data_IF_092521775520
#
_entry.id   IF_092521775520
#
_cell.length_a   1.000
_cell.length_b   1.000
_cell.length_c   1.000
_cell.angle_alpha   90.00
_cell.angle_beta   90.00
_cell.angle_gamma   90.00
#
_symmetry.space_group_name_H-M   'P 1'
#
loop_
_entity.id
_entity.type
_entity.pdbx_description
1 polymer ?
#
# COMPACT_ATOMS: atom_id res chain seq x y z
N UNK A 1 11.40 -11.69 -28.51
CA UNK A 1 12.02 -11.57 -30.24
C UNK A 1 10.91 -11.96 -31.29
N UNK A 2 9.62 -12.23 -30.86
CA UNK A 2 8.77 -12.56 -31.85
C UNK A 2 7.95 -11.11 -32.55
N UNK A 3 8.13 -10.18 -31.78
CA UNK A 3 7.12 -9.12 -31.83
C UNK A 3 8.80 -7.76 -32.03
N UNK A 4 9.91 -7.71 -33.02
CA UNK A 4 10.60 -6.69 -32.81
C UNK A 4 9.72 -4.98 -33.25
N UNK A 5 10.56 -4.15 -32.63
CA UNK A 5 10.06 -3.21 -32.50
C UNK A 5 8.70 -2.80 -32.25
N UNK A 6 7.94 -1.84 -32.89
CA UNK A 6 6.40 -1.54 -32.84
C UNK A 6 5.30 -2.48 -32.83
N UNK A 7 5.89 -3.81 -33.19
CA UNK A 7 4.83 -5.09 -33.86
C UNK A 7 3.78 -5.22 -32.82
N UNK A 8 4.68 -5.32 -31.74
CA UNK A 8 3.82 -5.87 -30.42
C UNK A 8 2.73 -4.39 -29.92
N UNK A 9 2.72 -3.44 -29.96
CA UNK A 9 2.04 -2.57 -30.09
C UNK A 9 0.59 -2.20 -30.99
N UNK A 10 1.27 -2.46 -32.27
CA UNK A 10 0.34 -2.48 -33.28
C UNK A 10 -0.50 -3.86 -33.18
N UNK A 11 0.15 -4.79 -33.04
CA UNK A 11 -0.77 -6.01 -32.75
C UNK A 11 -2.23 -5.89 -31.67
N UNK A 12 -1.62 -5.70 -30.68
CA UNK A 12 -2.46 -5.44 -29.68
C UNK A 12 -3.50 -4.32 -29.66
N UNK A 13 -3.15 -3.38 -30.19
CA UNK A 13 -4.08 -2.22 -30.42
C UNK A 13 -4.47 -2.94 -31.41
N UNK A 14 -4.42 -3.67 -32.47
CA UNK A 14 -5.42 -4.59 -33.48
C UNK A 14 -6.64 -5.11 -33.01
N UNK A 15 -6.23 -5.58 -31.52
CA UNK A 15 -7.23 -6.95 -30.97
C UNK A 15 -7.96 -5.70 -29.94
N UNK A 16 -8.07 -4.82 -29.93
CA UNK A 16 -8.42 -3.96 -28.83
C UNK A 16 -7.77 -3.23 -27.53
N UNK A 17 -6.59 -4.08 -27.18
CA UNK A 17 -6.03 -3.73 -26.38
C UNK A 17 -5.14 -2.70 -26.60
N UNK A 18 -5.10 -1.33 -25.77
CA UNK A 18 -4.70 0.15 -25.74
C UNK A 18 -3.48 -0.06 -24.99
N UNK A 19 -2.65 0.70 -25.36
CA UNK A 19 -1.21 1.22 -25.13
C UNK A 19 -1.71 2.15 -23.69
N UNK A 20 -1.08 2.20 -22.99
CA UNK A 20 -1.07 3.13 -21.40
C UNK A 20 -2.38 2.75 -20.67
N UNK A 21 -3.46 1.81 -20.99
CA UNK A 21 -4.83 1.91 -20.42
C UNK A 21 -4.38 0.23 -20.48
N UNK A 22 -4.61 -0.50 -21.31
CA UNK A 22 -4.76 -2.08 -20.78
C UNK A 22 -3.34 -2.69 -21.16
N UNK A 23 -2.63 -2.15 -21.57
CA UNK A 23 -0.95 -3.27 -21.87
C UNK A 23 -0.40 -1.26 -20.61
N UNK A 24 -0.02 -1.94 -19.74
CA UNK A 24 0.84 -1.79 -18.77
C UNK A 24 2.33 -2.62 -17.97
N UNK A 25 2.89 -1.53 -17.30
CA UNK A 25 3.76 -2.05 -15.74
C UNK A 25 4.20 -1.31 -14.75
N UNK A 26 4.29 -1.78 -13.67
CA UNK A 26 4.72 -0.89 -12.87
C UNK A 26 5.69 -1.44 -11.97
N UNK A 27 6.60 -0.41 -11.37
CA UNK A 27 8.05 -0.91 -10.62
C UNK A 27 8.13 -0.38 -9.30
N UNK A 28 7.97 -1.32 -8.10
CA UNK A 28 8.70 -0.54 -7.17
C UNK A 28 9.56 -1.61 -6.74
N UNK A 29 9.88 -0.80 -5.29
CA UNK A 29 11.41 -1.01 -4.75
C UNK A 29 11.85 -2.61 -5.11
N UNK A 30 11.13 -3.73 -5.11
CA UNK A 30 11.53 -5.13 -4.63
C UNK A 30 11.07 -5.75 -5.83
N UNK A 31 9.52 -5.30 -6.74
CA UNK A 31 9.52 -6.12 -7.64
C UNK A 31 8.87 -5.45 -9.02
N UNK A 32 8.16 -5.89 -10.16
CA UNK A 32 7.91 -5.08 -11.39
C UNK A 32 6.60 -6.20 -11.86
N UNK A 33 5.58 -5.56 -12.22
CA UNK A 33 4.64 -6.02 -12.72
C UNK A 33 3.69 -6.16 -13.96
N UNK A 34 3.92 -6.75 -15.10
CA UNK A 34 3.47 -6.51 -16.28
C UNK A 34 1.69 -7.11 -16.56
N UNK A 35 1.37 -6.26 -16.72
CA UNK A 35 -0.37 -6.36 -17.23
C UNK A 35 -0.82 -6.50 -18.67
N UNK A 36 -1.67 -7.18 -19.43
CA UNK A 36 -2.32 -6.94 -20.33
C UNK A 36 -3.41 -7.58 -19.92
N UNK A 37 -4.78 -6.40 -20.29
CA UNK A 37 -5.99 -6.46 -19.32
C UNK A 37 -6.90 -6.26 -21.08
N UNK A 38 -8.04 -6.36 -20.93
CA UNK A 38 -9.51 -6.15 -21.88
C UNK A 38 -8.77 -7.19 -23.02
N UNK A 39 -8.06 -8.07 -22.79
CA UNK A 39 -7.70 -9.37 -24.53
C UNK A 39 -9.26 -10.03 -24.32
N UNK A 40 -9.57 -10.05 -25.77
CA UNK A 40 -10.85 -10.56 -26.31
C UNK A 40 -10.54 -12.29 -26.20
N UNK A 41 -11.25 -12.78 -25.60
CA UNK A 41 -11.23 -14.25 -25.71
C UNK A 41 -11.91 -14.66 -27.07
N UNK A 42 -12.59 -14.21 -27.22
CA UNK A 42 -13.25 -14.55 -28.72
C UNK A 42 -12.47 -14.15 -29.84
N UNK A 43 -11.31 -13.50 -29.65
CA UNK A 43 -10.77 -13.28 -31.02
C UNK A 43 -9.41 -14.70 -31.32
N UNK A 44 -9.52 -15.61 -32.57
CA UNK A 44 -8.64 -16.38 -32.42
C UNK A 44 -7.00 -16.12 -32.08
N UNK A 45 -6.38 -16.83 -31.21
CA UNK A 45 -5.05 -16.72 -30.92
C UNK A 45 -4.61 -15.05 -30.27
N UNK A 46 -5.63 -14.56 -29.71
CA UNK A 46 -5.76 -13.36 -28.79
C UNK A 46 -4.38 -13.66 -27.77
N UNK A 47 -5.16 -14.93 -26.58
CA UNK A 47 -4.69 -15.50 -25.21
C UNK A 47 -3.10 -15.86 -25.72
N UNK A 48 -2.82 -16.90 -26.89
CA UNK A 48 -1.83 -17.64 -27.20
C UNK A 48 -0.75 -16.10 -27.37
N UNK A 49 -1.38 -15.41 -28.66
CA UNK A 49 0.16 -14.03 -28.22
C UNK A 49 -0.09 -13.01 -27.79
N UNK A 50 -0.60 -12.89 -26.39
CA UNK A 50 -0.66 -12.61 -25.50
C UNK A 50 0.52 -13.36 -24.09
N UNK A 51 0.14 -14.70 -24.15
CA UNK A 51 0.81 -15.76 -23.56
C UNK A 51 2.19 -15.83 -24.10
N UNK A 52 2.73 -15.48 -25.56
CA UNK A 52 3.93 -15.27 -25.60
C UNK A 52 4.34 -14.20 -25.81
N UNK A 53 3.76 -12.86 -25.30
CA UNK A 53 4.19 -11.40 -25.17
C UNK A 53 5.25 -11.57 -23.86
N UNK A 54 3.89 -12.40 -22.78
CA UNK A 54 4.80 -12.66 -21.38
C UNK A 54 6.09 -13.21 -21.35
N UNK A 55 6.17 -14.14 -21.97
CA UNK A 55 7.39 -15.26 -22.55
C UNK A 55 8.59 -14.36 -22.98
N UNK A 56 8.07 -13.67 -24.10
CA UNK A 56 9.29 -12.94 -24.59
C UNK A 56 9.92 -11.34 -23.69
N UNK A 57 9.00 -11.19 -22.29
CA UNK A 57 9.29 -10.11 -21.62
C UNK A 57 9.93 -11.18 -20.75
N UNK A 58 9.77 -12.64 -20.16
CA UNK A 58 10.13 -13.23 -18.76
C UNK A 58 11.46 -13.47 -19.21
N UNK A 59 12.13 -14.21 -20.95
CA UNK A 59 13.29 -14.50 -21.30
C UNK A 59 14.14 -13.72 -22.21
N UNK A 60 13.21 -13.32 -23.34
CA UNK A 60 13.91 -13.29 -24.98
C UNK A 60 13.52 -11.96 -25.39
N UNK A 61 14.07 -10.55 -24.35
CA UNK A 61 13.92 -9.70 -24.70
C UNK A 61 15.51 -9.20 -25.29
N UNK A 62 15.06 -8.46 -25.99
CA UNK A 62 16.91 -8.29 -26.99
C UNK A 62 17.88 -6.93 -26.56
N UNK A 63 16.76 -6.41 -25.74
CA UNK A 63 17.94 -5.06 -25.59
C UNK A 63 18.94 -4.52 -26.54
N UNK A 64 18.26 -4.36 -27.38
CA UNK A 64 18.89 -3.34 -28.73
C UNK A 64 19.80 -1.82 -27.91
N UNK A 65 20.90 -1.79 -28.10
CA UNK A 65 21.44 -0.86 -27.50
C UNK A 65 20.87 0.71 -28.37
N UNK A 66 20.20 0.45 -29.19
CA UNK A 66 19.19 1.43 -29.94
C UNK A 66 18.49 1.85 -29.59
N UNK A 67 17.76 0.87 -29.21
CA UNK A 67 16.22 0.98 -28.22
C UNK A 67 16.46 1.66 -26.82
N UNK A 68 17.73 0.81 -26.36
CA UNK A 68 17.87 1.31 -25.24
C UNK A 68 18.31 3.14 -24.86
N UNK A 69 18.54 3.20 -25.93
CA UNK A 69 19.59 5.00 -25.67
C UNK A 69 18.10 5.75 -26.17
N UNK A 70 17.24 5.74 -26.60
CA UNK A 70 16.23 6.05 -27.28
C UNK A 70 15.08 6.22 -25.85
N UNK A 71 15.11 5.35 -25.01
CA UNK A 71 14.30 4.82 -23.79
C UNK A 71 14.75 5.86 -22.75
N UNK A 72 16.58 6.19 -22.34
CA UNK A 72 16.74 7.34 -21.46
C UNK A 72 16.09 8.28 -21.81
N UNK A 73 15.78 9.29 -23.10
CA UNK A 73 14.95 10.22 -23.21
C UNK A 73 13.56 10.12 -22.72
N UNK A 74 13.07 9.08 -23.06
CA UNK A 74 11.54 9.02 -22.18
C UNK A 74 11.41 8.47 -20.84
N UNK A 75 12.42 7.98 -20.08
CA UNK A 75 12.61 7.91 -18.68
C UNK A 75 13.09 9.46 -17.87
N UNK A 76 13.72 10.28 -18.84
CA UNK A 76 14.23 11.61 -18.79
C UNK A 76 13.27 12.42 -18.37
N UNK A 77 12.21 12.48 -19.44
CA UNK A 77 10.99 13.21 -19.64
C UNK A 77 10.01 13.19 -18.44
N UNK A 78 9.85 11.13 -18.29
CA UNK A 78 8.97 11.03 -17.38
C UNK A 78 9.70 11.35 -15.58
N UNK A 79 10.74 11.57 -15.15
CA UNK A 79 11.03 11.77 -14.45
C UNK A 79 11.13 13.98 -14.42
N UNK A 80 11.18 14.41 -15.50
CA UNK A 80 10.88 15.60 -15.36
C UNK A 80 9.25 15.82 -15.08
N UNK A 81 8.41 15.09 -15.71
CA UNK A 81 6.95 15.15 -16.05
C UNK A 81 6.26 15.09 -14.66
N UNK A 82 6.88 13.97 -13.61
CA UNK A 82 6.58 13.37 -12.61
C UNK A 82 7.26 13.99 -11.14
N UNK A 83 7.92 15.33 -11.47
CA UNK A 83 8.75 16.12 -10.31
C UNK A 83 7.71 17.13 -10.06
N UNK A 84 7.28 16.50 -8.51
CA UNK A 84 5.92 17.48 -7.97
C UNK A 84 6.50 17.81 -6.79
N UNK A 85 5.84 17.98 -5.68
CA UNK A 85 6.82 18.45 -4.41
C UNK A 85 6.62 17.11 -3.59
N UNK A 86 5.70 16.06 -3.88
CA UNK A 86 5.91 14.86 -3.10
C UNK A 86 7.19 13.88 -3.87
N UNK A 87 7.57 14.06 -4.75
CA UNK A 87 8.48 13.35 -5.48
C UNK A 87 10.02 14.62 -5.04
N UNK A 88 9.57 15.28 -4.67
CA UNK A 88 11.31 15.87 -4.05
C UNK A 88 11.52 15.48 -2.62
N UNK A 89 9.93 15.71 -2.01
CA UNK A 89 9.53 15.18 -0.86
C UNK A 89 10.54 13.63 -0.49
N UNK A 90 10.16 12.85 -1.00
CA UNK A 90 10.33 11.75 -1.36
C UNK A 90 12.14 11.02 -1.40
N UNK A 91 12.50 11.44 -1.93
CA UNK A 91 13.49 11.94 -2.45
C UNK A 91 14.81 12.73 -1.40
N UNK A 92 14.07 13.45 -0.51
CA UNK A 92 14.75 14.12 1.38
C UNK A 92 14.82 13.26 1.81
N UNK A 93 13.07 12.57 1.98
CA UNK A 93 12.88 11.59 2.67
C UNK A 93 13.71 10.37 3.42
N UNK A 94 13.57 9.61 2.29
CA UNK A 94 13.81 8.03 2.22
C UNK A 94 15.56 8.23 2.50
N UNK A 95 16.76 9.26 2.23
CA UNK A 95 17.74 8.72 2.99
C UNK A 95 17.76 8.82 4.37
N UNK A 96 17.09 9.96 4.95
CA UNK A 96 16.56 10.39 6.40
C UNK A 96 16.03 8.55 6.75
N UNK A 97 14.66 8.15 6.61
CA UNK A 97 13.93 7.19 7.18
C UNK A 97 14.63 6.22 7.15
N UNK A 98 15.53 5.83 6.05
CA UNK A 98 16.04 4.26 6.03
C UNK A 98 17.62 4.20 5.72
N UNK A 99 18.28 5.41 6.51
CA UNK A 99 19.68 5.77 7.17
C UNK A 99 20.45 4.14 7.23
N UNK A 100 21.63 3.74 6.40
CA UNK A 100 22.30 2.72 6.60
C UNK A 100 21.65 1.60 5.86
N UNK A 101 20.15 1.71 5.01
CA UNK A 101 19.92 0.53 4.18
C UNK A 101 19.62 0.63 2.92
N UNK A 102 19.56 0.09 1.86
CA UNK A 102 19.30 -0.11 0.64
C UNK A 102 18.30 0.64 0.14
N UNK A 103 17.23 0.77 0.86
CA UNK A 103 15.76 1.71 0.73
C UNK A 103 16.49 3.29 0.76
N UNK A 104 17.29 3.62 1.12
CA UNK A 104 17.80 4.90 1.54
C UNK A 104 17.92 5.31 -0.07
N UNK A 105 18.21 4.56 -1.12
CA UNK A 105 18.96 4.92 -2.41
C UNK A 105 18.70 4.50 -3.33
N UNK A 106 17.73 3.33 -3.29
CA UNK A 106 16.77 2.52 -4.58
C UNK A 106 15.49 2.82 -4.48
N UNK A 107 15.25 4.24 -4.74
CA UNK A 107 13.95 5.07 -5.74
C UNK A 107 13.96 4.32 -6.98
N UNK A 108 12.24 3.95 -7.49
CA UNK A 108 12.37 2.78 -8.85
C UNK A 108 13.04 3.52 -9.98
N UNK A 109 12.41 5.02 -9.85
CA UNK A 109 12.87 5.66 -11.30
C UNK A 109 14.45 5.84 -11.36
N UNK A 110 15.36 5.82 -10.42
CA UNK A 110 16.62 5.92 -9.97
C UNK A 110 17.16 7.21 -10.30
N UNK A 111 18.49 7.51 -10.84
CA UNK A 111 19.29 9.15 -11.06
C UNK A 111 19.39 9.07 -12.14
N UNK A 112 18.94 10.26 -12.74
CA UNK A 112 19.30 10.82 -14.12
C UNK A 112 20.61 10.77 -14.45
N UNK A 113 21.75 10.83 -13.83
CA UNK A 113 23.06 10.31 -13.90
C UNK A 113 22.94 8.83 -14.37
N UNK A 114 22.78 8.44 -13.66
CA UNK A 114 22.96 6.84 -13.80
C UNK A 114 21.92 6.20 -14.92
N UNK A 115 20.85 6.61 -15.40
CA UNK A 115 19.64 6.91 -16.80
C UNK A 115 20.52 6.90 -17.79
N UNK A 116 21.07 8.06 -17.73
CA UNK A 116 21.81 8.69 -18.94
C UNK A 116 23.21 8.12 -19.23
N UNK A 117 23.55 7.19 -18.30
CA UNK A 117 25.27 7.21 -18.58
C UNK A 117 25.24 5.48 -18.24
N UNK A 118 24.58 4.78 -18.20
CA UNK A 118 24.72 3.59 -17.54
C UNK A 118 24.57 2.81 -18.99
N UNK A 119 25.89 1.54 -19.17
CA UNK A 119 26.07 0.76 -20.05
C UNK A 119 25.15 0.22 -20.40
N UNK A 120 24.64 -0.07 -21.86
CA UNK A 120 23.42 -1.42 -22.28
C UNK A 120 23.98 -2.35 -21.70
N UNK A 121 25.22 -3.22 -21.47
CA UNK A 121 24.88 -4.54 -20.95
C UNK A 121 24.58 -4.42 -19.19
N UNK A 122 25.23 -3.50 -18.30
CA UNK A 122 24.90 -3.13 -17.08
C UNK A 122 23.17 -3.83 -17.19
N UNK A 123 22.57 -3.06 -17.89
CA UNK A 123 20.87 -3.58 -18.29
C UNK A 123 20.61 -4.95 -18.72
N UNK A 124 21.95 -5.68 -19.14
CA UNK A 124 21.21 -6.94 -19.87
C UNK A 124 21.82 -7.94 -18.60
N UNK A 125 22.96 -7.42 -17.85
CA UNK A 125 24.00 -8.12 -16.71
C UNK A 125 22.47 -8.23 -15.37
N UNK A 126 21.69 -7.56 -15.25
CA UNK A 126 20.08 -7.30 -14.81
C UNK A 126 19.55 -7.99 -15.00
N UNK A 127 18.91 -7.75 -16.49
CA UNK A 127 17.95 -8.89 -16.90
C UNK A 127 17.91 -10.18 -17.21
N UNK A 128 19.24 -10.62 -16.68
CA UNK A 128 19.61 -12.30 -16.88
C UNK A 128 20.12 -12.57 -15.52
N UNK A 129 19.97 -11.44 -14.66
CA UNK A 129 20.09 -12.30 -13.19
C UNK A 129 19.56 -12.29 -12.17
N UNK A 130 18.20 -10.95 -12.52
CA UNK A 130 16.60 -11.25 -11.91
C UNK A 130 15.83 -11.72 -12.75
N UNK A 131 15.32 -11.60 -14.34
CA UNK A 131 14.20 -11.85 -14.86
C UNK A 131 14.36 -13.34 -14.74
N UNK A 132 14.12 -14.38 -14.22
CA UNK A 132 14.54 -16.08 -14.24
C UNK A 132 13.24 -16.65 -13.28
N UNK A 133 13.07 -18.19 -13.83
CA UNK A 133 11.89 -18.60 -13.59
C UNK A 133 11.22 -19.12 -11.86
N UNK A 134 12.15 -18.87 -11.13
CA UNK A 134 12.34 -18.94 -10.09
C UNK A 134 11.68 -17.94 -8.63
N UNK A 135 11.63 -16.49 -9.70
CA UNK A 135 11.22 -15.19 -9.13
C UNK A 135 10.26 -14.82 -9.95
N UNK A 136 9.38 -15.37 -10.97
CA UNK A 136 8.22 -14.67 -12.11
C UNK A 136 7.28 -15.94 -11.11
N UNK A 137 6.06 -14.87 -11.34
CA UNK A 137 4.78 -15.66 -11.50
C UNK A 137 3.85 -15.21 -12.13
N UNK A 138 2.67 -16.34 -13.25
CA UNK A 138 2.20 -15.65 -14.05
C UNK A 138 1.02 -15.73 -13.60
N UNK A 139 -0.34 -14.89 -13.52
CA UNK A 139 -1.29 -14.73 -13.27
C UNK A 139 -2.40 -14.54 -14.44
N UNK A 140 -3.48 -15.56 -14.39
CA UNK A 140 -4.57 -15.12 -16.04
C UNK A 140 -5.68 -15.29 -15.64
N UNK A 141 -6.32 -14.59 -15.77
CA UNK A 141 -8.08 -14.40 -15.52
C UNK A 141 -8.90 -14.22 -16.44
N UNK A 142 -10.28 -14.74 -16.27
CA UNK A 142 -11.12 -14.41 -17.36
C UNK A 142 -12.51 -15.16 -17.52
N UNK A 143 -13.23 -15.33 -18.90
CA UNK A 143 -13.60 -16.55 -19.05
C UNK A 143 -12.91 -17.42 -20.19
N UNK A 144 -12.27 -18.52 -19.50
CA UNK A 144 -11.33 -19.09 -19.71
C UNK A 144 -11.22 -20.42 -19.63
N UNK A 145 -10.95 -21.72 -19.90
CA UNK A 145 -10.50 -22.79 -19.76
C UNK A 145 -9.22 -22.84 -18.67
N UNK A 146 -9.39 -23.19 -17.62
CA UNK A 146 -8.34 -23.04 -16.78
C UNK A 146 -7.10 -24.13 -17.62
N UNK A 147 -7.85 -25.40 -17.14
CA UNK A 147 -6.60 -26.44 -17.64
C UNK A 147 -6.37 -26.30 -19.11
N UNK A 148 -7.15 -25.96 -19.86
CA UNK A 148 -6.17 -25.70 -21.26
C UNK A 148 -4.94 -24.02 -21.21
N UNK A 149 -5.70 -23.48 -20.39
CA UNK A 149 -4.47 -22.04 -20.21
C UNK A 149 -3.35 -22.86 -19.45
N UNK A 150 -3.04 -23.65 -18.28
CA UNK A 150 -2.54 -24.12 -17.52
C UNK A 150 -1.16 -24.91 -18.16
N UNK A 151 -1.95 -26.03 -18.76
CA UNK A 151 -0.88 -27.13 -19.93
C UNK A 151 -0.46 -25.97 -21.05
N UNK A 152 -1.27 -24.91 -21.81
CA UNK A 152 -0.93 -24.02 -22.30
C UNK A 152 0.72 -22.97 -21.79
N UNK A 153 0.60 -22.62 -20.51
CA UNK A 153 1.67 -22.13 -19.65
C UNK A 153 3.16 -22.82 -19.13
N UNK A 154 2.54 -24.60 -19.33
CA UNK A 154 3.64 -25.13 -18.67
C UNK A 154 3.88 -25.45 -20.00
N UNK A 155 3.54 -25.43 -21.46
CA UNK A 155 4.66 -25.89 -22.83
C UNK A 155 4.78 -24.75 -22.83
N UNK A 156 4.89 -23.81 -22.90
CA UNK A 156 4.74 -22.49 -23.47
C UNK A 156 6.47 -22.11 -22.84
N UNK A 157 6.51 -21.95 -21.28
CA UNK A 157 7.44 -21.82 -20.60
C UNK A 157 8.34 -22.55 -20.00
N UNK A 158 8.29 -23.69 -20.65
CA UNK A 158 9.21 -24.93 -19.91
C UNK A 158 10.72 -25.19 -20.73
N UNK A 159 10.36 -24.38 -21.80
CA UNK A 159 12.00 -23.86 -22.41
C UNK A 159 12.94 -23.06 -21.60
N UNK A 160 12.23 -21.99 -21.03
CA UNK A 160 13.21 -21.46 -19.94
C UNK A 160 13.98 -22.19 -18.73
N UNK A 161 15.01 -21.70 -18.88
CA UNK A 161 16.14 -23.04 -18.19
C UNK A 161 16.22 -22.14 -16.80
N UNK A 162 15.99 -23.77 -15.97
CA UNK A 162 16.58 -23.02 -14.28
C UNK A 162 18.00 -22.54 -14.57
N UNK A 163 18.30 -21.02 -13.58
CA UNK A 163 19.93 -21.04 -13.21
C UNK A 163 20.59 -21.97 -12.47
N UNK A 164 21.52 -22.83 -13.00
CA UNK A 164 22.31 -23.04 -11.48
C UNK A 164 22.67 -22.03 -10.78
N UNK A 165 22.95 -21.88 -9.60
CA UNK A 165 24.07 -20.99 -8.47
C UNK A 165 23.30 -19.56 -8.96
N UNK A 166 22.02 -19.83 -9.13
CA UNK A 166 21.20 -18.25 -8.99
C UNK A 166 21.42 -17.65 -7.83
N UNK A 167 21.93 -16.18 -8.12
CA UNK A 167 21.75 -15.20 -6.74
C UNK A 167 20.90 -15.63 -6.03
N UNK A 168 20.89 -15.36 -4.37
CA UNK A 168 19.63 -15.42 -3.61
C UNK A 168 18.65 -14.03 -3.94
N UNK A 169 17.83 -13.73 -3.73
CA UNK A 169 17.01 -12.52 -3.53
C UNK A 169 17.43 -12.35 -2.18
N UNK A 170 17.80 -10.74 -1.90
CA UNK A 170 18.29 -10.41 -0.44
C UNK A 170 17.25 -9.31 -0.39
N UNK A 171 16.36 -9.86 1.04
CA UNK A 171 15.56 -8.68 1.28
C UNK A 171 16.47 -7.96 2.88
N UNK A 172 15.81 -6.84 2.49
CA UNK A 172 16.77 -5.52 3.05
C UNK A 172 16.29 -4.90 4.21
N UNK A 173 17.12 -5.44 5.46
CA UNK A 173 15.95 -4.80 7.08
C UNK A 173 16.32 -3.23 7.14
N UNK A 174 15.18 -2.85 7.73
CA UNK A 174 15.47 -1.52 8.09
C UNK A 174 15.43 -1.33 10.00
N UNK A 175 16.65 -0.74 9.40
CA UNK A 175 16.96 -0.51 11.85
C UNK A 175 16.02 0.05 12.07
N UNK A 176 16.12 -0.15 13.45
CA UNK A 176 15.08 0.36 14.66
C UNK A 176 16.06 1.28 14.88
N UNK A 177 15.15 2.82 15.21
CA UNK A 177 15.86 3.64 16.32
C UNK A 177 15.31 4.18 17.76
N UNK A 178 16.22 4.54 18.66
CA UNK A 178 15.32 4.50 20.01
C UNK A 178 15.27 6.04 19.97
N UNK A 179 15.33 6.86 19.48
CA UNK A 179 15.20 8.41 19.26
C UNK A 179 14.77 8.85 18.04
N UNK A 180 13.41 9.89 18.24
CA UNK A 180 12.76 10.00 17.07
C UNK A 180 13.07 10.52 15.97
N UNK A 181 13.34 9.70 14.69
CA UNK A 181 13.40 10.56 13.59
C UNK A 181 12.84 11.61 13.14
N UNK A 182 13.09 12.75 12.88
CA UNK A 182 11.90 13.79 12.30
C UNK A 182 12.91 14.56 10.81
N UNK A 183 12.26 14.53 10.00
CA UNK A 183 12.10 15.24 9.22
C UNK A 183 11.35 16.30 8.46
N UNK A 184 11.34 17.89 8.72
CA UNK A 184 10.51 18.97 8.04
C UNK A 184 11.20 19.61 6.60
N UNK A 185 10.48 19.69 5.72
CA UNK A 185 10.81 19.63 4.40
C UNK A 185 9.58 20.46 3.78
N UNK A 186 9.51 22.05 3.39
CA UNK A 186 8.97 23.15 2.59
C UNK A 186 9.18 22.67 0.68
N UNK A 187 8.30 23.27 0.03
CA UNK A 187 7.88 22.99 -1.16
C UNK A 187 7.09 24.00 -1.75
N UNK A 188 7.54 25.10 -2.76
CA UNK A 188 6.88 26.09 -3.24
C UNK A 188 5.87 25.22 -4.31
N UNK A 189 5.87 24.72 -4.19
CA UNK A 189 4.33 23.37 -5.00
C UNK A 189 3.51 22.59 -4.04
N UNK A 190 4.02 22.83 -2.76
CA UNK A 190 3.07 22.42 -1.71
C UNK A 190 1.67 23.35 -1.56
N UNK A 191 0.37 22.52 -1.65
CA UNK A 191 -0.73 23.47 -1.20
C UNK A 191 -1.13 23.70 0.31
N UNK A 192 -0.41 22.47 1.11
CA UNK A 192 -1.15 22.15 3.01
C UNK A 192 0.29 21.83 3.42
N UNK A 193 -0.08 22.05 4.92
CA UNK A 193 0.99 20.45 5.52
C UNK A 193 0.39 19.57 5.93
N UNK A 194 1.15 19.17 5.56
CA UNK A 194 0.74 17.17 5.10
C UNK A 194 2.20 16.44 6.56
N UNK A 195 1.98 15.95 7.46
CA UNK A 195 2.51 15.24 8.39
C UNK A 195 2.16 13.85 8.36
N UNK A 196 3.43 12.58 8.23
CA UNK A 196 3.49 11.53 8.43
C UNK A 196 4.02 10.66 9.72
N UNK A 197 3.27 9.84 10.56
CA UNK A 197 4.02 9.78 12.17
C UNK A 197 3.89 8.56 12.19
N UNK A 198 5.28 7.81 12.09
CA UNK A 198 5.12 6.15 11.58
C UNK A 198 5.61 5.79 13.27
N UNK A 199 4.95 4.61 13.11
CA UNK A 199 5.36 4.04 14.82
C UNK A 199 5.93 2.30 13.99
N UNK A 200 6.97 2.28 13.65
CA UNK A 200 7.69 1.07 13.04
C UNK A 200 7.84 0.20 14.17
N UNK A 201 7.23 -1.57 13.62
CA UNK A 201 7.25 -2.40 14.27
C UNK A 201 7.79 -3.34 13.20
N UNK A 202 7.79 -4.72 13.68
CA UNK A 202 7.74 -6.07 12.77
C UNK A 202 6.64 -6.41 12.08
N UNK A 203 7.25 -6.70 10.77
CA UNK A 203 6.34 -7.13 9.89
C UNK A 203 6.31 -8.50 9.75
N UNK A 204 4.81 -8.80 9.50
CA UNK A 204 4.80 -10.65 10.10
C UNK A 204 5.32 -11.21 9.07
N UNK A 205 6.30 -12.75 9.62
CA UNK A 205 6.83 -13.80 8.83
C UNK A 205 6.02 -14.06 7.60
N UNK A 206 6.42 -14.28 6.57
CA UNK A 206 5.87 -14.94 5.18
C UNK A 206 5.50 -16.28 5.71
N UNK A 207 5.97 -16.95 6.15
CA UNK A 207 5.27 -18.19 6.79
C UNK A 207 4.60 -18.46 7.81
N UNK A 208 3.92 -17.07 8.56
CA UNK A 208 2.55 -17.17 9.24
C UNK A 208 1.60 -16.72 8.94
N UNK A 209 1.87 -15.48 7.60
CA UNK A 209 0.70 -15.14 6.86
C UNK A 209 -0.48 -16.16 6.36
N UNK A 210 -0.85 -17.42 6.25
CA UNK A 210 -1.43 -18.57 5.88
C UNK A 210 -2.26 -18.74 7.58
N UNK A 211 -1.41 -18.46 8.32
CA UNK A 211 -2.26 -19.54 9.62
C UNK A 211 -3.53 -18.09 9.94
N UNK A 212 -4.23 -18.80 11.03
CA UNK A 212 -5.28 -18.27 11.29
C UNK A 212 -5.40 -17.06 12.38
N UNK A 213 -3.94 -17.15 13.36
CA UNK A 213 -3.58 -15.83 14.04
C UNK A 213 -3.36 -14.12 13.12
N UNK A 214 -2.81 -14.35 11.44
CA UNK A 214 -2.94 -13.70 10.70
C UNK A 214 -3.75 -13.11 10.28
N UNK A 215 -5.65 -13.67 10.17
CA UNK A 215 -6.47 -13.49 10.05
C UNK A 215 -7.08 -12.60 10.93
N UNK A 216 -6.87 -12.87 12.14
CA UNK A 216 -7.60 -12.38 13.44
C UNK A 216 -6.25 -11.05 13.89
N UNK A 217 -5.01 -11.11 13.39
CA UNK A 217 -4.09 -9.96 13.30
C UNK A 217 -5.23 -8.65 12.35
N UNK A 218 -4.99 -9.10 11.65
CA UNK A 218 -5.86 -8.39 10.09
C UNK A 218 -7.35 -7.79 10.59
N UNK A 219 -8.25 -8.60 11.21
CA UNK A 219 -9.28 -8.29 11.88
C UNK A 219 -9.36 -7.37 12.75
N UNK A 220 -8.44 -7.67 13.41
CA UNK A 220 -8.01 -6.62 14.82
C UNK A 220 -7.18 -5.17 14.64
N UNK A 221 -6.64 -5.24 13.68
CA UNK A 221 -5.40 -4.15 13.32
C UNK A 221 -6.74 -2.80 12.29
N UNK A 222 -7.66 -3.65 11.39
CA UNK A 222 -8.75 -3.17 10.63
C UNK A 222 -9.47 -2.33 11.38
N UNK A 223 -9.91 -2.67 12.91
CA UNK A 223 -11.24 -2.60 13.81
C UNK A 223 -10.29 -1.72 14.78
N UNK A 224 -8.97 -1.52 14.97
CA UNK A 224 -8.70 -0.68 15.71
C UNK A 224 -8.40 0.79 14.88
N UNK A 225 -7.86 0.61 13.49
CA UNK A 225 -7.96 1.76 12.86
C UNK A 225 -9.57 2.14 12.69
N UNK A 226 -10.44 1.53 12.14
CA UNK A 226 -11.71 2.08 12.28
C UNK A 226 -12.60 3.09 13.26
N UNK A 227 -12.10 2.44 14.28
CA UNK A 227 -12.30 3.16 15.69
C UNK A 227 -11.42 4.51 16.24
N UNK A 228 -10.41 4.28 15.73
CA UNK A 228 -9.09 5.59 15.99
C UNK A 228 -9.89 6.54 14.98
N UNK A 229 -10.28 6.22 13.76
CA UNK A 229 -10.68 7.25 12.64
C UNK A 229 -11.53 7.54 13.33
N UNK A 230 -12.70 6.60 13.49
CA UNK A 230 -13.81 7.55 13.91
C UNK A 230 -13.36 8.49 14.92
N UNK A 231 -13.08 8.59 15.75
CA UNK A 231 -12.49 9.64 16.69
C UNK A 231 -12.10 10.96 16.34
N UNK A 232 -10.65 10.93 15.32
CA UNK A 232 -10.30 11.45 14.87
C UNK A 232 -11.06 12.20 13.82
N UNK A 233 -12.46 11.88 13.47
CA UNK A 233 -13.19 12.63 11.92
C UNK A 233 -14.22 12.97 13.14
N UNK A 234 -14.68 13.10 14.44
CA UNK A 234 -15.21 13.47 15.50
C UNK A 234 -14.56 14.99 15.58
N UNK A 235 -13.57 15.15 15.70
CA UNK A 235 -12.74 15.92 16.06
C UNK A 235 -12.66 17.38 14.85
N UNK A 236 -12.89 16.64 13.41
CA UNK A 236 -13.00 17.30 12.20
C UNK A 236 -14.80 18.10 12.33
N UNK A 237 -15.04 17.73 13.11
CA UNK A 237 -17.10 17.82 12.88
C UNK A 237 -16.89 19.23 14.02
N UNK A 238 -16.26 18.92 15.13
CA UNK A 238 -16.16 20.03 15.69
C UNK A 238 -16.37 21.66 15.10
N UNK A 239 -16.63 22.85 16.00
CA UNK A 239 -16.86 24.03 15.43
C UNK A 239 -15.94 24.42 15.65
N UNK A 240 -14.39 24.13 16.22
CA UNK A 240 -12.85 24.55 15.37
C UNK A 240 -11.70 23.22 15.56
N UNK A 241 -11.76 22.43 14.73
CA UNK A 241 -11.27 21.44 14.00
C UNK A 241 -9.89 22.03 14.40
N UNK A 242 -9.28 20.91 15.28
CA UNK A 242 -7.61 21.31 15.34
C UNK A 242 -6.78 20.95 14.02
N UNK A 243 -7.61 20.14 12.91
CA UNK A 243 -6.99 20.08 11.75
C UNK A 243 -7.91 19.71 10.19
N UNK A 244 -7.66 19.89 9.24
CA UNK A 244 -8.09 19.34 8.32
C UNK A 244 -8.43 18.11 7.62
N UNK A 245 -7.86 17.20 8.44
CA UNK A 245 -7.82 15.96 8.17
C UNK A 245 -7.09 14.66 8.85
N UNK A 246 -7.04 13.95 9.50
CA UNK A 246 -6.32 13.02 10.05
C UNK A 246 -6.70 11.42 9.94
N UNK A 247 -6.22 10.73 10.17
CA UNK A 247 -6.12 9.13 9.80
C UNK A 247 -5.25 8.41 10.16
N UNK A 248 -5.91 6.65 10.72
CA UNK A 248 -4.75 6.46 10.75
C UNK A 248 -4.83 4.90 10.12
N UNK A 249 -3.40 3.85 9.71
CA UNK A 249 -3.53 2.84 9.19
C UNK A 249 -2.12 1.89 9.44
N UNK A 250 -2.52 0.51 9.28
CA UNK A 250 -0.91 -0.18 10.11
C UNK A 250 -0.89 -1.07 8.63
N UNK A 251 0.29 -0.83 7.65
CA UNK A 251 0.86 -1.28 6.32
C UNK A 251 2.39 -1.48 6.56
N UNK A 252 3.04 -1.86 5.13
CA UNK A 252 4.73 -1.46 5.05
C UNK A 252 5.02 -0.27 5.31
N UNK A 253 6.10 -0.33 6.19
CA UNK A 253 7.06 1.06 6.41
C UNK A 253 7.47 1.83 5.16
N UNK A 254 6.44 2.58 4.54
CA UNK A 254 6.69 3.02 3.97
C UNK A 254 6.63 2.58 1.89
N UNK A 255 8.10 1.82 1.55
CA UNK A 255 8.50 1.00 0.70
C UNK A 255 8.82 -0.51 1.31
N UNK A 256 8.79 -0.56 2.57
CA UNK A 256 9.73 -1.53 3.04
C UNK A 256 8.98 -2.92 3.45
N UNK A 257 9.48 -4.31 2.58
CA UNK A 257 8.88 -5.36 3.19
C UNK A 257 8.97 -5.93 4.06
N UNK A 258 9.90 -5.64 4.64
CA UNK A 258 10.87 -6.12 5.93
C UNK A 258 10.43 -5.34 7.36
N UNK A 259 9.96 -4.60 7.28
CA UNK A 259 9.21 -3.47 8.32
C UNK A 259 7.68 -3.09 8.37
N UNK A 260 6.91 -3.35 8.68
CA UNK A 260 5.69 -2.36 8.88
C UNK A 260 5.36 -1.10 9.78
N UNK A 261 4.61 -0.23 9.49
CA UNK A 261 4.46 0.63 10.55
C UNK A 261 3.25 1.13 10.68
N UNK A 262 2.48 1.51 11.88
CA UNK A 262 1.02 1.96 12.78
C UNK A 262 1.78 3.82 11.95
N UNK A 263 0.68 3.59 10.88
CA UNK A 263 0.92 5.17 10.46
C UNK A 263 -0.28 6.21 11.04
N UNK A 264 -0.01 7.87 11.33
CA UNK A 264 -0.83 8.01 11.57
C UNK A 264 -0.74 9.56 10.11
N UNK A 265 -1.56 9.97 9.77
CA UNK A 265 -1.38 10.70 8.67
C UNK A 265 -2.21 12.24 9.38
N UNK A 266 -1.89 13.56 9.24
CA UNK A 266 -2.24 14.29 9.35
C UNK A 266 -2.38 15.77 8.25
N UNK A 267 -3.38 16.20 7.88
CA UNK A 267 -3.33 17.35 7.30
C UNK A 267 -3.94 18.69 8.27
N UNK A 268 -2.67 19.49 8.18
CA UNK A 268 -2.66 20.93 9.47
C UNK A 268 -3.33 21.73 8.63
N UNK A 269 -3.68 22.45 9.65
CA UNK A 269 -4.52 24.55 9.25
C UNK A 269 -2.88 24.83 9.76
N UNK A 270 -2.44 25.80 8.55
CA UNK A 270 -1.20 26.40 8.51
C UNK A 270 -1.18 27.63 10.19
N UNK A 271 -2.28 28.12 10.82
CA UNK A 271 -2.17 28.39 11.89
C UNK A 271 -1.77 27.78 13.28
N UNK A 272 -1.97 26.64 12.95
CA UNK A 272 -1.84 25.47 14.24
C UNK A 272 -1.25 23.91 13.72
N UNK A 273 -0.13 24.48 13.06
CA UNK A 273 0.32 22.91 12.56
C UNK A 273 0.77 22.42 13.35
N UNK A 274 1.43 22.43 14.59
CA UNK A 274 2.03 21.98 16.07
C UNK A 274 0.54 21.49 16.79
N UNK A 275 -0.55 21.98 16.77
CA UNK A 275 -1.62 21.67 17.46
C UNK A 275 -2.16 20.49 16.60
N UNK A 276 -2.13 20.27 15.17
CA UNK A 276 -2.74 19.31 14.69
C UNK A 276 -2.27 18.01 14.89
N UNK A 277 -0.65 18.19 14.82
CA UNK A 277 0.11 17.38 15.27
C UNK A 277 0.37 16.21 16.47
N UNK A 278 0.27 17.39 17.48
CA UNK A 278 -0.19 17.13 19.09
C UNK A 278 -1.52 16.24 19.48
N UNK A 279 -2.48 16.78 18.81
CA UNK A 279 -3.80 16.15 18.50
C UNK A 279 -4.16 14.91 18.32
N UNK A 280 -3.41 14.78 16.68
CA UNK A 280 -3.49 12.83 16.38
C UNK A 280 -2.41 12.50 16.88
N UNK A 281 -1.30 12.32 17.70
CA UNK A 281 -0.53 11.87 18.89
C UNK A 281 -1.22 12.03 20.14
N UNK A 282 -2.12 12.61 20.53
CA UNK A 282 -3.02 12.59 21.95
C UNK A 282 -3.66 11.28 21.45
N UNK A 283 -4.90 11.37 20.29
CA UNK A 283 -5.70 10.70 20.50
C UNK A 283 -5.14 9.10 20.21
N UNK A 284 -3.96 9.04 19.94
CA UNK A 284 -3.14 7.55 19.37
C UNK A 284 -2.46 7.42 20.68
N UNK A 285 -2.11 8.23 21.48
CA UNK A 285 -1.61 8.04 22.64
C UNK A 285 -2.84 7.41 23.86
N UNK A 286 -3.84 8.45 23.89
CA UNK A 286 -4.87 8.35 24.12
C UNK A 286 -5.82 6.42 24.24
N UNK A 287 -5.50 5.76 23.01
CA UNK A 287 -6.03 4.81 22.47
C UNK A 287 -4.77 3.95 23.05
N UNK A 288 -3.60 4.14 23.03
CA UNK A 288 -3.00 3.23 23.97
C UNK A 288 -3.10 3.04 24.98
N UNK A 289 -3.06 4.16 26.14
CA UNK A 289 -3.44 4.05 27.78
C UNK A 289 -5.07 3.55 28.12
N UNK A 290 -5.80 4.16 27.24
CA UNK A 290 -7.06 3.79 27.57
C UNK A 290 -8.55 2.72 27.00
N UNK A 291 -7.06 2.34 25.53
CA UNK A 291 -8.24 1.60 24.63
C UNK A 291 -9.24 2.10 23.97
N UNK A 292 -10.00 1.25 23.41
CA UNK A 292 -11.34 1.25 22.94
C UNK A 292 -12.66 0.55 24.36
N UNK A 293 -13.72 1.64 23.82
CA UNK A 293 -15.00 1.06 24.66
C UNK A 293 -16.12 -0.20 23.78
N UNK A 294 -16.51 -0.80 24.81
CA UNK A 294 -17.07 -2.18 23.85
C UNK A 294 -17.90 -1.42 22.86
N UNK A 295 -18.69 -0.30 23.13
CA UNK A 295 -19.99 0.81 22.09
C UNK A 295 -19.21 0.83 20.79
N UNK A 296 -17.98 1.53 21.15
CA UNK A 296 -17.02 1.89 20.12
C UNK A 296 -16.98 0.70 18.78
N UNK A 297 -16.43 -0.31 19.45
CA UNK A 297 -16.17 -2.06 19.63
C UNK A 297 -17.56 -2.69 18.45
N UNK A 298 -18.19 -3.18 19.30
CA UNK A 298 -19.33 -3.36 18.69
C UNK A 298 -20.41 -2.33 17.30
N UNK A 299 -19.98 -0.74 17.21
CA UNK A 299 -20.66 -0.37 15.87
C UNK A 299 -19.61 -0.58 14.67
N UNK A 300 -18.22 -0.78 15.07
CA UNK A 300 -17.02 -0.89 14.16
C UNK A 300 -17.29 -2.40 13.75
N UNK A 301 -17.35 -3.51 14.65
CA UNK A 301 -17.97 -5.01 14.12
C UNK A 301 -19.06 -4.61 13.37
N UNK A 302 -19.80 -4.38 14.12
CA UNK A 302 -21.15 -4.41 13.03
C UNK A 302 -21.22 -3.91 11.32
N UNK A 303 -20.52 -2.47 11.40
CA UNK A 303 -20.09 -2.10 10.23
C UNK A 303 -19.56 -3.22 9.28
N UNK A 304 -18.01 -3.49 9.61
CA UNK A 304 -17.06 -4.50 8.95
C UNK A 304 -17.94 -6.05 8.83
N UNK A 305 -18.83 -6.39 9.45
CA UNK A 305 -19.43 -7.82 9.26
C UNK A 305 -20.59 -7.48 7.78
N UNK A 306 -21.00 -6.06 8.37
CA UNK A 306 -21.98 -5.64 6.94
C UNK A 306 -21.34 -5.69 5.92
N UNK A 307 -20.13 -4.65 5.92
CA UNK A 307 -19.14 -5.00 4.34
C UNK A 307 -18.77 -6.16 3.78
N UNK A 308 -18.24 -7.15 4.96
CA UNK A 308 -17.78 -8.34 4.41
C UNK A 308 -19.18 -9.04 3.47
N UNK A 309 -20.72 -8.66 4.18
CA UNK A 309 -21.97 -9.48 3.55
C UNK A 309 -22.04 -9.22 2.31
N UNK A 310 -22.30 -7.29 2.32
CA UNK A 310 -22.01 -7.05 0.66
C UNK A 310 -20.91 -7.90 -0.12
N UNK A 311 -19.75 -7.76 0.28
CA UNK A 311 -19.20 -8.24 -0.34
C UNK A 311 -19.20 -9.69 -1.06
N UNK A 312 -19.39 -10.85 0.13
CA UNK A 312 -20.25 -11.98 -0.39
C UNK A 312 -21.34 -11.93 -1.12
N UNK A 313 -22.57 -10.52 -1.14
CA UNK A 313 -23.18 -11.19 -1.65
C UNK A 313 -23.20 -10.66 -3.36
N UNK A 314 -22.39 -9.43 -3.50
CA UNK A 314 -21.86 -9.19 -4.57
C UNK A 314 -20.67 -9.99 -5.17
N UNK A 315 -20.47 -11.30 -4.70
CA UNK A 315 -19.51 -12.10 -5.68
C UNK A 315 -19.56 -12.67 -6.86
N UNK A 316 -20.41 -13.20 -7.14
CA UNK A 316 -20.58 -12.89 -8.89
C UNK A 316 -20.71 -11.82 -9.46
N UNK A 317 -20.13 -10.48 -9.24
CA UNK A 317 -19.91 -9.41 -9.70
C UNK A 317 -18.76 -8.59 -9.86
N UNK A 318 -17.80 -9.52 -8.99
CA UNK A 318 -16.61 -9.24 -9.16
C UNK A 318 -15.73 -8.89 -10.57
N UNK A 319 -14.94 -8.01 -11.10
CA UNK A 319 -14.31 -7.97 -11.85
C UNK A 319 -13.36 -8.76 -11.67
N UNK A 320 -12.44 -8.97 -13.16
CA UNK A 320 -11.17 -9.89 -13.47
C UNK A 320 -10.39 -9.00 -12.64
N UNK A 321 -10.03 -7.89 -12.37
CA UNK A 321 -9.34 -7.20 -12.47
C UNK A 321 -8.77 -7.38 -11.03
N UNK A 322 -10.22 -7.86 -9.76
CA UNK A 322 -9.91 -7.79 -8.69
C UNK A 322 -9.32 -9.05 -7.88
N UNK A 323 -9.38 -10.21 -8.87
CA UNK A 323 -9.12 -11.25 -8.65
C UNK A 323 -7.49 -11.12 -8.92
N UNK A 324 -7.39 -10.72 -10.22
CA UNK A 324 -6.01 -10.65 -10.51
C UNK A 324 -4.72 -9.76 -9.60
N UNK A 325 -5.58 -8.54 -8.96
CA UNK A 325 -4.59 -7.82 -7.71
C UNK A 325 -4.51 -8.68 -6.79
N UNK A 326 -5.57 -10.08 -6.15
CA UNK A 326 -5.62 -10.53 -4.91
C UNK A 326 -4.62 -11.73 -5.53
N UNK A 327 -4.52 -12.24 -6.19
CA UNK A 327 -3.66 -13.54 -6.86
C UNK A 327 -2.06 -12.67 -7.06
N UNK A 328 -1.86 -11.13 -7.27
CA UNK A 328 -0.35 -10.60 -7.52
C UNK A 328 0.40 -10.21 -6.39
N UNK A 329 -0.42 -9.68 -5.48
CA UNK A 329 -0.41 -9.45 -3.94
C UNK A 329 -0.21 -10.78 -3.09
N UNK A 330 -0.89 -12.17 -3.75
CA UNK A 330 -0.25 -13.32 -2.67
C UNK A 330 1.07 -14.37 -2.98
N UNK A 331 1.28 -13.96 -4.47
CA UNK A 331 2.78 -13.88 -5.03
C UNK A 331 3.76 -13.24 -4.98
N UNK A 332 3.44 -12.02 -4.42
CA UNK A 332 4.70 -10.82 -4.17
C UNK A 332 4.81 -10.98 -2.50
N UNK A 333 3.48 -11.24 -1.70
CA UNK A 333 3.92 -10.85 -0.37
C UNK A 333 3.17 -11.90 0.30
N UNK A 334 2.56 -13.00 -0.29
CA UNK A 334 2.39 -14.36 0.35
C UNK A 334 0.95 -14.01 0.95
N UNK A 335 0.32 -13.13 0.62
CA UNK A 335 -1.40 -12.79 1.49
C UNK A 335 -2.01 -13.72 0.98
N UNK A 336 -2.84 -14.51 2.11
CA UNK A 336 -3.35 -15.73 1.82
C UNK A 336 -4.75 -15.14 0.71
N UNK A 337 -5.15 -16.10 0.00
CA UNK A 337 -6.29 -16.12 -0.84
C UNK A 337 -7.54 -17.39 -0.61
N UNK A 338 -8.07 -16.75 0.62
CA UNK A 338 -9.42 -17.79 1.11
C UNK A 338 -10.40 -17.94 0.39
N UNK A 339 -10.59 -17.04 -0.63
CA UNK A 339 -11.68 -16.60 -1.26
C UNK A 339 -12.86 -15.81 -0.36
N UNK A 340 -13.51 -14.92 -0.92
CA UNK A 340 -15.18 -14.19 0.04
C UNK A 340 -15.70 -15.54 0.64
N UNK A 341 -16.14 -16.81 -0.13
CA UNK A 341 -16.96 -17.76 0.24
C UNK A 341 -16.13 -18.16 2.06
N UNK A 342 -14.96 -18.32 2.20
CA UNK A 342 -14.21 -18.74 2.92
C UNK A 342 -13.88 -17.50 4.38
N UNK A 343 -13.57 -16.37 3.97
CA UNK A 343 -13.59 -15.05 4.74
C UNK A 343 -15.08 -14.82 5.05
N UNK A 344 -15.77 -14.83 4.62
CA UNK A 344 -17.03 -14.68 5.12
C UNK A 344 -17.84 -15.72 6.43
N UNK A 345 -17.41 -17.13 6.12
CA UNK A 345 -17.48 -17.81 7.12
C UNK A 345 -16.98 -17.62 8.14
N UNK A 346 -15.47 -17.80 8.34
CA UNK A 346 -14.13 -17.59 9.36
C UNK A 346 -14.51 -16.43 9.77
N UNK A 347 -14.70 -15.49 8.80
CA UNK A 347 -14.79 -14.09 9.88
C UNK A 347 -16.13 -13.68 10.58
N UNK A 348 -17.31 -14.40 10.55
CA UNK A 348 -18.41 -14.58 10.96
C UNK A 348 -18.43 -15.48 12.33
N UNK A 349 -17.57 -16.72 12.27
CA UNK A 349 -17.51 -17.22 13.56
C UNK A 349 -16.50 -16.69 14.42
N UNK A 350 -14.86 -15.89 13.86
CA UNK A 350 -14.59 -15.80 15.02
C UNK A 350 -14.66 -14.23 15.42
N UNK A 351 -15.11 -13.83 14.52
CA UNK A 351 -15.56 -12.15 15.30
C UNK A 351 -16.36 -12.16 16.41
N UNK A 352 -17.57 -12.79 16.49
CA UNK A 352 -18.10 -12.70 18.15
C UNK A 352 -17.34 -13.24 19.29
N UNK A 353 -16.13 -14.21 19.08
CA UNK A 353 -14.98 -14.61 20.28
C UNK A 353 -14.14 -13.33 20.30
N UNK A 354 -14.10 -12.81 19.74
CA UNK A 354 -12.38 -11.75 19.97
C UNK A 354 -12.94 -10.71 20.81
N UNK A 355 -12.84 -10.60 22.02
CA UNK A 355 -13.33 -9.20 22.98
C UNK A 355 -12.37 -7.89 22.39
N UNK A 356 -12.98 -6.83 22.84
CA UNK A 356 -12.73 -5.20 22.54
C UNK A 356 -11.02 -5.40 23.85
N UNK A 357 -11.10 -5.89 24.69
CA UNK A 357 -9.45 -5.95 25.33
C UNK A 357 -8.35 -6.88 24.70
N UNK A 358 -8.76 -7.66 23.84
CA UNK A 358 -7.27 -8.24 22.78
C UNK A 358 -6.98 -6.70 21.85
N UNK A 359 -8.15 -6.34 21.06
CA UNK A 359 -7.55 -4.90 20.29
C UNK A 359 -6.63 -3.85 20.92
N UNK A 360 -7.36 -3.84 22.70
CA UNK A 360 -6.73 -2.67 23.25
C UNK A 360 -5.20 -3.54 23.26
N UNK A 361 -5.00 -4.92 23.47
CA UNK A 361 -3.78 -5.37 24.13
C UNK A 361 -2.48 -4.99 22.65
N UNK A 362 -3.60 -5.18 21.58
CA UNK A 362 -2.82 -5.37 20.33
C UNK A 362 -2.63 -3.72 19.93
N UNK A 363 -3.17 -2.58 20.35
CA UNK A 363 -3.37 -1.27 20.52
C UNK A 363 -2.39 -0.85 21.10
N UNK A 364 -1.48 -1.32 22.00
CA UNK A 364 -0.55 -1.23 23.06
C UNK A 364 1.14 -1.45 22.29
N UNK A 365 1.04 -2.79 21.64
CA UNK A 365 2.07 -3.26 20.87
C UNK A 365 2.27 -2.14 19.06
N UNK A 366 1.44 -1.52 19.07
CA UNK A 366 1.59 -1.11 17.69
C UNK A 366 1.86 0.63 17.78
N UNK A 367 2.08 1.12 19.15
CA UNK A 367 2.69 2.48 19.71
C UNK A 367 3.04 2.28 20.88
N UNK A 368 4.81 2.54 20.21
CA UNK A 368 6.08 2.29 21.02
C UNK A 368 6.93 3.00 21.79
N UNK A 369 7.09 3.40 22.52
CA UNK A 369 8.05 4.65 23.05
C UNK A 369 9.67 4.75 22.18
N UNK A 370 9.87 3.98 20.88
CA UNK A 370 10.76 3.73 20.13
C UNK A 370 10.35 3.84 18.69
N UNK A 371 10.96 3.68 17.71
CA UNK A 371 11.23 3.34 16.23
C UNK A 371 9.84 4.64 15.99
N UNK A 372 10.19 5.86 16.44
CA UNK A 372 9.21 6.50 15.82
C UNK A 372 9.95 7.31 14.46
N UNK A 373 9.04 7.88 13.70
CA UNK A 373 9.30 8.54 12.67
C UNK A 373 8.39 9.26 12.08
N UNK A 374 8.82 11.23 12.12
CA UNK A 374 8.32 11.56 11.02
C UNK A 374 8.32 12.38 10.52
N UNK A 375 7.61 13.14 9.57
CA UNK A 375 7.88 13.09 8.14
C UNK A 375 7.26 14.39 7.87
N UNK A 376 7.66 15.86 7.93
CA UNK A 376 6.52 16.71 7.63
C UNK A 376 6.80 17.74 5.91
N UNK A 377 5.58 17.44 5.27
CA UNK A 377 5.32 18.45 4.15
C UNK A 377 5.03 19.67 3.93
N UNK A 378 5.29 20.63 4.08
CA UNK A 378 4.50 21.97 3.83
C UNK A 378 4.48 23.04 2.91
N UNK A 379 4.08 24.22 2.56
CA UNK A 379 4.22 25.21 1.41
C UNK A 379 5.58 26.07 2.17
N UNK A 380 6.28 25.99 0.97
CA UNK A 380 7.32 27.39 1.17
C UNK A 380 6.92 28.30 0.40
N UNK A 381 6.35 29.58 1.74
CA UNK A 381 5.51 30.45 1.61
C UNK A 381 6.04 31.24 2.60
N UNK A 382 6.25 32.78 1.96
CA UNK A 382 6.27 33.76 3.23
C UNK A 382 5.50 34.02 4.70
N UNK A 383 5.41 34.13 5.67
CA UNK A 383 4.67 34.03 6.35
C UNK A 383 4.87 32.86 7.34
N UNK A 384 4.72 31.68 6.78
CA UNK A 384 4.16 30.27 7.26
C UNK A 384 5.57 30.04 8.10
N UNK A 385 5.17 29.36 9.53
CA UNK A 385 6.19 29.24 9.95
C UNK A 385 6.26 27.75 10.26
N UNK A 386 7.29 26.99 9.83
CA UNK A 386 6.78 25.23 10.04
C UNK A 386 7.53 25.17 11.66
N UNK A 387 7.14 24.16 12.18
CA UNK A 387 7.62 23.64 13.26
C UNK A 387 9.45 23.00 12.93
N UNK A 388 10.04 23.20 14.47
CA UNK A 388 11.54 22.62 14.01
C UNK A 388 11.34 20.95 14.32
N UNK A 389 12.69 20.81 13.71
CA UNK A 389 12.61 18.91 14.20
C UNK A 389 12.36 18.92 15.83
N UNK A 390 13.29 19.62 16.65
CA UNK A 390 13.45 19.36 17.79
C UNK A 390 11.55 20.13 18.67
N UNK A 391 10.93 20.78 17.97
CA UNK A 391 9.36 21.30 18.80
C UNK A 391 9.05 20.03 18.66
N UNK A 392 9.14 18.99 17.18
CA UNK A 392 8.15 18.14 17.13
C UNK A 392 8.76 16.77 18.31
N UNK A 393 10.11 16.80 18.26
CA UNK A 393 10.52 15.87 19.19
C UNK A 393 10.22 16.16 21.01
N UNK A 394 9.77 17.25 20.91
CA UNK A 394 9.26 17.36 22.00
C UNK A 394 7.95 17.33 21.84
N UNK A 395 6.91 18.17 21.03
CA UNK A 395 5.57 17.34 21.39
C UNK A 395 5.47 15.31 21.66
N UNK A 396 6.10 15.07 20.82
CA UNK A 396 6.45 13.70 20.75
C UNK A 396 6.33 13.23 22.06
N UNK A 397 7.35 14.30 22.99
CA UNK A 397 8.01 13.89 24.96
C UNK A 397 6.71 14.41 25.19
N UNK A 398 5.93 15.60 25.21
CA UNK A 398 4.84 16.13 26.09
C UNK A 398 4.00 15.06 25.96
N UNK A 399 3.29 14.32 24.76
CA UNK A 399 2.14 13.83 25.12
C UNK A 399 2.39 12.27 25.51
N UNK A 400 3.52 11.97 25.15
CA UNK A 400 3.74 10.64 26.27
C UNK A 400 3.85 10.85 27.99
N UNK A 401 3.63 12.18 28.43
CA UNK A 401 4.13 12.50 29.68
C UNK A 401 2.55 13.47 30.08
N UNK A 402 1.54 13.43 28.64
CA UNK A 402 0.44 14.58 29.51
C UNK A 402 -0.62 13.19 30.09
N UNK A 403 -1.27 13.72 31.03
CA UNK A 403 -2.07 13.31 31.56
C UNK A 403 -3.67 13.26 30.93
N UNK A 404 -4.04 11.85 30.65
CA UNK A 404 -5.00 12.18 29.86
C UNK A 404 -6.04 11.41 29.90
N UNK A 405 -7.34 11.32 29.95
CA UNK A 405 -8.21 10.73 29.88
C UNK A 405 -8.96 10.00 29.29
N UNK A 406 -9.48 8.69 29.53
CA UNK A 406 -10.05 7.89 28.67
C UNK A 406 -11.48 8.40 27.93
N UNK A 407 -11.07 8.11 26.70
CA UNK A 407 -12.36 8.34 25.51
C UNK A 407 -14.08 7.77 26.53
N UNK A 408 -14.54 9.04 25.98
CA UNK A 408 -16.22 8.83 26.30
C UNK A 408 -16.63 8.63 24.93
N UNK A 409 -17.36 7.69 24.80
CA UNK A 409 -18.39 7.17 23.71
C UNK A 409 -19.79 8.48 23.78
N UNK A 410 -20.11 9.01 23.40
CA UNK A 410 -21.79 9.62 23.63
C UNK A 410 -22.60 8.72 22.69
N UNK A 411 -22.70 7.26 23.32
CA UNK A 411 -24.20 6.85 22.57
C UNK A 411 -25.15 7.09 23.07
N UNK A 412 -26.08 7.66 22.90
CA UNK A 412 -27.33 7.58 23.38
C UNK A 412 -28.14 6.02 22.74
N UNK A 413 -28.63 5.86 23.84
CA UNK A 413 -30.00 4.33 23.54
C UNK A 413 -31.02 4.68 23.60
N UNK A 414 -31.22 6.53 23.33
CA UNK A 414 -32.70 6.76 22.66
C UNK A 414 -33.28 6.29 21.42
N UNK A 415 -34.12 5.91 21.00
CA UNK A 415 -34.73 5.49 19.78
C UNK A 415 -34.98 7.07 18.71
N UNK A 416 -34.11 6.78 17.36
CA UNK A 416 -34.53 8.22 16.93
C UNK A 416 -35.77 8.93 15.97
N UNK A 417 -36.63 8.67 16.91
CA UNK A 417 -38.05 8.79 16.53
C UNK A 417 -38.86 7.82 17.99
N UNK A 418 -39.63 8.84 18.63
CA UNK A 418 -40.05 8.13 19.98
C UNK A 418 -41.74 7.06 19.37
N UNK A 419 -41.82 7.49 18.01
CA UNK A 419 -42.57 6.69 17.47
C UNK A 419 -42.12 6.19 15.95
N UNK A 420 -42.01 4.72 15.89
CA UNK A 420 -42.04 4.21 14.17
C UNK A 420 -43.14 5.18 13.26
N UNK A 421 -42.48 5.66 12.12
CA UNK A 421 -43.59 6.29 10.94
C UNK A 421 -44.25 5.10 10.59
N UNK A 422 -45.53 5.45 10.52
CA UNK A 422 -46.64 4.07 9.97
C UNK A 422 -45.95 4.23 8.29
N UNK A 423 -45.66 3.03 7.91
CA UNK A 423 -45.70 2.28 6.85
C UNK A 423 -46.69 2.88 5.76
N UNK A 424 -46.08 3.45 4.58
CA UNK A 424 -47.14 4.05 3.35
C UNK A 424 -47.58 3.01 2.69
N UNK A 425 -48.80 2.64 1.64
CA UNK A 425 -49.01 1.55 1.04
C UNK A 425 -48.14 2.06 -0.63
N UNK A 426 -47.45 1.64 -1.03
CA UNK A 426 -46.72 1.56 -2.29
C UNK A 426 -47.62 1.52 -3.25
N UNK A 427 -48.18 2.31 -3.79
CA UNK A 427 -48.86 2.28 -4.95
C UNK A 427 -48.52 2.01 -6.44
#
# INVERSE_FOLDING_TARGET
THFPGDALKQYLERIGVKFGENLNAYTSVDETVYNISNVPVTTPGAIDSCLLILHDWSNDLTLDPKEIDKERGVINEEWRTRMSAIQRFQEKMLPVMFEGTKYATCFPIGTMEVVMNFKPQTLRDYYEKWYRPDLQGIVVVGDIDVDAIEAQIKKMFSDIPAQPNAAKREYYPVNDNKEPIVLVYQDKEQSNVQALIFNKHEATPDEQKGDMGYLVQNYATTLINNMLNARLNELVQTANPPYIYAATYDDDFFVAKTKDAFTGVVVCKEDAIENGIATLLRETERARQFGFTETEYNRARAEYLRQLESAYNERDKRKNEEYVDEYVRHFLDNEPIPGIENEYAIINQIAPAIPVAALNQMMQALVTDSNQVVAILGPDKEGLKMPTEDAIKKILKDIKAEKLTAYVDKVSDEPLMAEAPKGGKIV
#
